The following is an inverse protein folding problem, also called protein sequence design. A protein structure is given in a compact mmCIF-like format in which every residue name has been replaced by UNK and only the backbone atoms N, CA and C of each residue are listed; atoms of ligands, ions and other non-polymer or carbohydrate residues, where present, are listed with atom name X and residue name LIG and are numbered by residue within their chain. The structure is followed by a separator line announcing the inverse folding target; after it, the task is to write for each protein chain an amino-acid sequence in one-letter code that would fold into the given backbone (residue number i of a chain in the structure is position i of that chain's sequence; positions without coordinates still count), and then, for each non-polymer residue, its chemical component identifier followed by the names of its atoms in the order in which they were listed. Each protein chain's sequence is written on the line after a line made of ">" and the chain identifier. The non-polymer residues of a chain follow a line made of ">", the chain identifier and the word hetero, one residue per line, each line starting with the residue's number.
data_IF_634796998727
#
_entry.id   IF_634796998727
#
_cell.length_a   1.000
_cell.length_b   1.000
_cell.length_c   1.000
_cell.angle_alpha   90.00
_cell.angle_beta   90.00
_cell.angle_gamma   90.00
#
_symmetry.space_group_name_H-M   'P 1'
#
loop_
_entity.id
_entity.type
_entity.pdbx_description
1 polymer ?
#
# COMPACT_ATOMS: atom_id res chain seq x y z
N UNK A 1 -59.63 -56.38 -12.48
CA UNK A 1 -59.10 -55.42 -12.87
C UNK A 1 -57.66 -55.15 -12.02
N UNK A 2 -56.28 -54.98 -12.46
CA UNK A 2 -55.28 -54.03 -12.14
C UNK A 2 -54.90 -53.13 -12.25
N UNK A 3 -54.28 -52.89 -11.14
CA UNK A 3 -52.94 -52.00 -11.40
C UNK A 3 -52.28 -52.20 -10.27
N UNK A 4 -50.44 -51.68 -10.18
CA UNK A 4 -49.54 -52.28 -9.23
C UNK A 4 -49.19 -50.41 -8.62
N UNK A 5 -47.92 -50.50 -7.53
CA UNK A 5 -48.21 -49.10 -7.06
C UNK A 5 -46.86 -48.90 -7.70
N UNK A 6 -46.86 -47.06 -7.37
CA UNK A 6 -46.00 -46.46 -8.25
C UNK A 6 -44.59 -45.59 -6.96
N UNK A 7 -43.30 -46.21 -7.66
CA UNK A 7 -42.06 -45.97 -6.80
C UNK A 7 -41.86 -44.23 -7.32
N UNK A 8 -41.63 -43.48 -6.19
CA UNK A 8 -41.12 -42.00 -6.33
C UNK A 8 -39.55 -42.34 -6.12
N UNK A 9 -39.04 -42.18 -7.65
CA UNK A 9 -37.89 -41.76 -7.75
C UNK A 9 -37.51 -40.17 -7.90
N UNK A 10 -36.92 -39.34 -7.46
CA UNK A 10 -36.49 -38.18 -7.62
C UNK A 10 -35.46 -37.25 -6.50
N UNK A 11 -34.02 -37.60 -6.51
CA UNK A 11 -32.79 -36.78 -6.25
C UNK A 11 -31.57 -37.84 -6.91
N UNK A 12 -31.29 -36.79 -8.19
CA UNK A 12 -29.95 -37.21 -9.05
C UNK A 12 -29.50 -36.70 -10.05
N UNK A 13 -30.50 -35.96 -11.08
CA UNK A 13 -30.08 -35.30 -12.00
C UNK A 13 -29.21 -34.15 -12.09
N UNK A 14 -29.10 -33.56 -10.70
CA UNK A 14 -28.64 -31.89 -10.93
C UNK A 14 -27.37 -32.22 -10.85
N UNK A 15 -26.82 -33.07 -10.73
CA UNK A 15 -24.83 -33.07 -10.42
C UNK A 15 -24.21 -33.31 -12.08
N UNK A 16 -24.96 -34.53 -12.40
CA UNK A 16 -24.64 -34.60 -14.00
C UNK A 16 -24.14 -33.63 -14.95
N UNK A 17 -25.38 -32.72 -14.63
CA UNK A 17 -25.64 -31.36 -15.86
C UNK A 17 -24.28 -30.35 -15.62
N UNK A 18 -23.56 -30.31 -14.58
CA UNK A 18 -22.75 -29.52 -14.86
C UNK A 18 -21.34 -30.02 -14.93
N UNK A 19 -21.40 -31.38 -14.72
CA UNK A 19 -19.96 -32.34 -15.45
C UNK A 19 -19.74 -32.33 -16.43
N UNK A 20 -21.29 -32.37 -17.14
CA UNK A 20 -21.11 -32.23 -18.96
C UNK A 20 -20.50 -30.65 -19.24
N UNK A 21 -20.18 -29.92 -18.87
CA UNK A 21 -19.40 -28.52 -19.00
C UNK A 21 -18.48 -28.27 -19.41
N UNK A 22 -17.63 -29.01 -18.78
CA UNK A 22 -15.97 -29.31 -18.54
C UNK A 22 -15.43 -30.12 -19.73
N UNK A 23 -16.34 -30.33 -20.86
CA UNK A 23 -15.55 -31.56 -21.35
C UNK A 23 -15.44 -31.71 -23.03
N UNK A 24 -15.02 -30.01 -23.33
CA UNK A 24 -14.63 -29.78 -24.77
C UNK A 24 -13.07 -30.64 -24.84
N UNK A 25 -12.64 -30.76 -23.85
CA UNK A 25 -10.87 -31.36 -24.49
C UNK A 25 -10.86 -32.60 -24.04
N UNK A 26 -11.68 -33.12 -22.96
CA UNK A 26 -11.89 -34.78 -22.82
C UNK A 26 -12.24 -35.19 -24.00
N UNK A 27 -13.25 -34.55 -24.35
CA UNK A 27 -14.11 -36.02 -25.47
C UNK A 27 -13.15 -35.68 -26.85
N UNK A 28 -12.30 -34.86 -26.72
CA UNK A 28 -11.09 -34.79 -28.19
C UNK A 28 -9.76 -35.45 -28.30
N UNK A 29 -9.05 -35.06 -26.89
CA UNK A 29 -8.43 -36.37 -26.54
C UNK A 29 -8.69 -37.56 -26.36
N UNK A 30 -10.23 -38.14 -25.22
CA UNK A 30 -10.33 -39.21 -25.14
C UNK A 30 -10.73 -40.20 -26.32
N UNK A 31 -11.56 -39.15 -27.35
CA UNK A 31 -12.10 -39.82 -28.66
C UNK A 31 -11.28 -40.05 -29.66
N UNK A 32 -9.80 -39.26 -29.50
CA UNK A 32 -8.50 -39.53 -30.96
C UNK A 32 -7.59 -40.79 -29.98
N UNK A 33 -7.27 -40.77 -28.79
CA UNK A 33 -6.76 -41.66 -28.01
C UNK A 33 -7.76 -43.49 -27.92
N UNK A 34 -8.98 -43.14 -27.63
CA UNK A 34 -9.60 -44.13 -27.25
C UNK A 34 -9.98 -45.38 -29.28
N UNK A 35 -9.98 -44.02 -30.12
CA UNK A 35 -9.90 -44.61 -31.61
C UNK A 35 -8.61 -45.14 -31.67
N UNK A 36 -7.68 -44.97 -30.85
CA UNK A 36 -6.16 -45.96 -31.35
C UNK A 36 -5.57 -46.87 -30.10
N UNK A 37 -6.52 -46.97 -29.45
CA UNK A 37 -6.16 -47.71 -27.90
C UNK A 37 -7.35 -49.20 -27.95
N UNK A 38 -8.39 -49.20 -28.54
CA UNK A 38 -8.86 -50.61 -28.34
C UNK A 38 -8.34 -51.51 -29.20
N UNK A 39 -6.74 -51.67 -29.12
CA UNK A 39 -5.82 -52.20 -29.47
C UNK A 39 -4.69 -52.82 -28.23
N UNK A 40 -4.60 -51.63 -27.32
CA UNK A 40 -3.53 -51.69 -26.66
C UNK A 40 -3.73 -52.44 -25.21
N UNK A 41 -2.83 -53.28 -25.01
CA UNK A 41 -2.84 -54.09 -23.48
C UNK A 41 -3.29 -53.27 -22.55
N UNK A 42 -4.24 -53.39 -21.14
CA UNK A 42 -4.57 -52.63 -19.90
C UNK A 42 -3.19 -52.27 -19.36
N UNK A 43 -1.99 -53.08 -19.40
CA UNK A 43 -0.58 -52.54 -18.50
C UNK A 43 0.03 -51.37 -19.40
N UNK A 44 -0.19 -51.55 -20.55
CA UNK A 44 0.23 -50.22 -21.51
C UNK A 44 -0.76 -48.95 -21.32
N UNK A 45 -2.01 -49.18 -21.45
CA UNK A 45 -2.87 -47.94 -21.18
C UNK A 45 -2.45 -47.27 -19.58
N UNK A 46 -2.39 -48.69 -18.71
CA UNK A 46 -2.09 -47.80 -17.18
C UNK A 46 -1.15 -47.28 -17.00
N UNK A 47 0.13 -47.39 -17.98
CA UNK A 47 1.56 -46.81 -17.95
C UNK A 47 1.37 -45.27 -18.72
N UNK A 48 0.63 -45.26 -19.62
CA UNK A 48 0.76 -44.26 -20.62
C UNK A 48 -0.40 -43.14 -19.86
N UNK A 49 -1.64 -43.98 -19.11
CA UNK A 49 -2.49 -42.50 -18.22
C UNK A 49 -1.45 -42.12 -17.27
N UNK A 50 -0.66 -42.80 -16.47
CA UNK A 50 0.43 -41.99 -15.36
C UNK A 50 1.44 -41.17 -15.86
N UNK A 51 1.90 -41.50 -17.03
CA UNK A 51 2.73 -40.83 -17.87
C UNK A 51 1.99 -39.44 -18.03
N UNK A 52 0.80 -39.03 -19.17
CA UNK A 52 -0.13 -38.23 -18.86
C UNK A 52 -0.31 -37.57 -17.63
N UNK A 53 -0.47 -38.27 -16.57
CA UNK A 53 -0.68 -38.01 -15.48
C UNK A 53 0.42 -36.63 -14.78
N UNK A 54 1.33 -37.41 -14.54
CA UNK A 54 3.25 -36.85 -14.49
C UNK A 54 3.35 -35.51 -15.11
N UNK A 55 2.98 -35.97 -16.32
CA UNK A 55 3.50 -34.23 -17.39
C UNK A 55 2.32 -33.05 -17.14
N UNK A 56 1.28 -33.72 -16.33
CA UNK A 56 0.31 -32.85 -16.24
C UNK A 56 0.57 -31.88 -14.78
N UNK A 57 1.07 -32.70 -13.78
CA UNK A 57 1.61 -32.32 -12.51
C UNK A 57 2.70 -31.75 -12.71
N UNK A 58 4.18 -32.02 -13.03
CA UNK A 58 5.07 -31.28 -13.82
C UNK A 58 4.95 -29.85 -14.57
N UNK A 59 4.04 -29.91 -15.21
CA UNK A 59 3.59 -28.76 -16.06
C UNK A 59 2.73 -27.65 -15.19
N UNK A 60 1.97 -28.35 -13.68
CA UNK A 60 0.88 -27.27 -13.40
C UNK A 60 1.74 -27.37 -11.85
N UNK A 61 3.12 -27.86 -11.85
CA UNK A 61 4.07 -27.41 -10.27
C UNK A 61 5.04 -25.95 -11.51
N UNK A 62 5.49 -26.54 -12.60
CA UNK A 62 6.14 -24.69 -12.90
C UNK A 62 5.25 -23.57 -13.10
N UNK A 63 4.24 -24.13 -13.26
CA UNK A 63 2.98 -22.77 -13.44
C UNK A 63 3.21 -22.03 -12.15
N UNK A 64 2.79 -23.03 -11.03
CA UNK A 64 2.63 -22.32 -9.39
C UNK A 64 3.92 -21.55 -9.18
N UNK A 65 5.19 -22.60 -9.25
CA UNK A 65 6.42 -21.84 -9.13
C UNK A 65 6.36 -20.53 -10.37
N UNK A 66 6.56 -20.72 -11.59
CA UNK A 66 6.37 -19.29 -12.05
C UNK A 66 5.40 -17.98 -11.63
N UNK A 67 3.91 -18.22 -11.07
CA UNK A 67 3.50 -17.69 -10.12
C UNK A 67 3.85 -17.03 -9.36
N UNK A 68 4.44 -17.79 -8.37
CA UNK A 68 4.89 -16.93 -7.34
C UNK A 68 6.69 -16.53 -7.16
N UNK A 69 6.95 -16.47 -8.28
CA UNK A 69 8.18 -16.12 -8.92
C UNK A 69 7.89 -14.61 -9.46
N UNK A 70 6.23 -14.54 -9.91
CA UNK A 70 6.33 -13.47 -10.81
C UNK A 70 5.29 -12.43 -9.57
N UNK A 71 4.97 -12.92 -8.59
CA UNK A 71 4.75 -12.19 -7.51
C UNK A 71 5.68 -11.46 -6.59
N UNK A 72 6.76 -11.96 -6.13
CA UNK A 72 7.77 -12.07 -6.11
C UNK A 72 8.29 -10.88 -6.78
N UNK A 73 8.30 -10.75 -8.23
CA UNK A 73 8.67 -9.76 -9.01
C UNK A 73 7.99 -8.35 -8.33
N UNK A 74 6.37 -8.43 -8.56
CA UNK A 74 6.18 -7.90 -7.77
C UNK A 74 6.25 -6.81 -7.05
N UNK A 75 6.91 -7.51 -5.81
CA UNK A 75 6.72 -6.91 -4.66
C UNK A 75 8.41 -6.38 -4.67
N UNK A 76 9.37 -6.67 -5.88
CA UNK A 76 10.40 -6.00 -5.45
C UNK A 76 10.60 -4.83 -6.51
N UNK A 77 9.97 -4.56 -7.69
CA UNK A 77 9.30 -3.78 -8.37
C UNK A 77 8.29 -2.51 -7.75
N UNK A 78 7.68 -2.96 -6.80
CA UNK A 78 7.15 -1.95 -6.13
C UNK A 78 7.88 -1.13 -4.67
N UNK A 79 8.95 -2.11 -4.26
CA UNK A 79 9.53 -1.20 -3.30
C UNK A 79 10.86 0.25 -3.44
N UNK A 80 11.13 0.26 -4.99
CA UNK A 80 11.40 2.09 -4.88
C UNK A 80 10.82 2.70 -4.89
N UNK A 81 9.31 2.48 -5.21
CA UNK A 81 8.47 3.48 -5.73
C UNK A 81 7.92 3.20 -3.83
N UNK A 82 8.25 3.16 -3.09
CA UNK A 82 7.93 2.91 -1.49
C UNK A 82 9.20 4.21 -0.94
N UNK A 83 9.90 3.30 -1.12
CA UNK A 83 11.21 4.12 -0.29
C UNK A 83 11.74 5.06 -0.38
N UNK A 84 11.80 5.70 -2.50
CA UNK A 84 12.60 7.09 -2.32
C UNK A 84 11.97 8.14 -2.21
N UNK A 85 10.28 7.83 -2.72
CA UNK A 85 9.56 9.03 -1.91
C UNK A 85 9.97 9.45 -0.65
N UNK A 86 10.05 8.33 0.44
CA UNK A 86 9.89 7.95 1.98
C UNK A 86 11.46 9.15 2.18
N UNK A 87 12.46 8.93 1.30
CA UNK A 87 13.32 8.89 1.86
C UNK A 87 13.58 10.45 1.30
N UNK A 88 13.14 11.05 0.48
CA UNK A 88 12.97 12.32 -0.29
C UNK A 88 12.08 13.27 0.71
N UNK A 89 10.42 12.71 1.19
CA UNK A 89 10.17 13.66 2.39
C UNK A 89 11.09 13.57 3.38
N UNK A 90 11.54 12.48 4.09
CA UNK A 90 12.58 12.85 5.00
C UNK A 90 13.36 13.91 5.16
N UNK A 91 14.21 13.93 3.91
CA UNK A 91 15.13 14.77 3.14
C UNK A 91 14.51 16.02 3.34
N UNK A 92 13.40 16.36 2.85
CA UNK A 92 12.65 17.80 3.10
C UNK A 92 12.21 18.38 4.19
N UNK A 93 11.72 17.09 5.17
CA UNK A 93 11.52 17.46 6.79
C UNK A 93 12.62 18.17 7.49
N UNK A 94 13.81 17.15 7.30
CA UNK A 94 14.86 17.56 7.95
C UNK A 94 15.64 18.95 7.53
N UNK A 95 15.52 19.34 6.60
CA UNK A 95 15.87 20.34 6.00
C UNK A 95 14.99 21.52 6.45
N UNK A 96 13.56 21.39 6.36
CA UNK A 96 12.62 22.37 6.82
C UNK A 96 13.04 22.59 8.28
N UNK A 97 13.57 21.73 9.21
CA UNK A 97 14.07 21.96 10.92
C UNK A 97 14.82 22.32 10.74
N UNK A 98 16.25 22.25 10.07
CA UNK A 98 17.21 22.73 9.98
C UNK A 98 17.18 24.61 9.72
N UNK A 99 16.51 24.62 8.60
CA UNK A 99 16.17 26.36 8.55
C UNK A 99 15.19 26.86 8.98
N UNK A 100 14.34 26.39 10.23
CA UNK A 100 13.41 26.92 11.33
C UNK A 100 14.27 26.97 12.39
N UNK A 101 14.83 26.07 12.78
CA UNK A 101 16.01 26.30 14.00
C UNK A 101 17.19 27.24 13.78
N UNK A 102 17.92 27.79 12.43
CA UNK A 102 18.50 28.98 12.08
C UNK A 102 17.61 29.93 12.08
N UNK A 103 16.40 30.14 11.90
CA UNK A 103 15.70 31.18 11.74
C UNK A 103 15.63 31.87 13.59
N UNK A 104 15.18 30.53 13.94
CA UNK A 104 14.79 30.79 15.75
C UNK A 104 16.14 31.58 15.97
N UNK A 105 17.09 30.69 16.12
CA UNK A 105 18.73 30.56 16.60
C UNK A 105 18.93 32.72 16.66
N UNK A 106 18.68 32.77 14.95
CA UNK A 106 19.18 34.30 15.07
C UNK A 106 18.37 35.17 15.40
N UNK A 107 16.71 34.95 15.73
CA UNK A 107 16.00 35.72 16.62
C UNK A 107 16.60 35.67 17.92
N UNK A 108 16.93 34.38 18.60
CA UNK A 108 17.19 34.80 19.75
C UNK A 108 18.07 35.82 20.61
N UNK A 109 19.37 35.64 19.20
CA UNK A 109 20.89 36.67 19.05
C UNK A 109 20.10 38.09 18.76
N UNK A 110 19.02 38.38 18.27
CA UNK A 110 18.97 39.38 17.98
C UNK A 110 18.27 40.42 19.23
N UNK A 111 17.31 39.23 20.13
CA UNK A 111 16.93 39.86 21.08
C UNK A 111 18.02 40.56 21.85
N UNK A 112 19.27 40.07 22.36
CA UNK A 112 20.52 39.86 23.50
C UNK A 112 20.90 41.56 22.58
N UNK A 113 20.53 41.92 21.90
CA UNK A 113 21.34 42.84 21.49
C UNK A 113 20.73 44.10 21.43
N UNK A 114 19.55 44.30 21.73
CA UNK A 114 18.59 45.72 21.34
C UNK A 114 18.69 46.94 22.02
N UNK A 115 19.49 47.85 21.08
CA UNK A 115 19.29 49.29 21.16
C UNK A 115 17.91 50.32 20.78
N UNK A 116 17.62 51.63 21.46
CA UNK A 116 16.54 52.09 20.98
C UNK A 116 16.20 52.05 19.71
N UNK A 117 16.76 52.29 18.43
CA UNK A 117 15.86 52.71 17.40
C UNK A 117 15.33 51.31 16.62
N UNK A 118 15.77 50.03 16.80
CA UNK A 118 15.43 48.80 16.12
C UNK A 118 13.92 48.34 16.47
N UNK A 119 13.20 49.23 17.48
CA UNK A 119 12.38 48.42 17.88
C UNK A 119 11.45 47.87 16.73
N UNK A 120 11.08 48.84 15.90
CA UNK A 120 10.15 48.32 14.84
C UNK A 120 10.58 47.98 13.79
N UNK A 121 11.66 47.86 13.90
CA UNK A 121 12.35 46.63 12.60
C UNK A 121 12.24 45.67 13.51
N UNK A 122 12.70 45.13 14.64
CA UNK A 122 12.44 44.30 15.18
C UNK A 122 10.72 43.47 15.19
N UNK A 123 10.06 44.24 15.93
CA UNK A 123 8.51 43.79 15.46
C UNK A 123 7.84 42.85 14.01
N UNK A 124 8.75 44.09 12.66
CA UNK A 124 8.54 43.51 12.12
C UNK A 124 9.21 42.18 11.58
N UNK A 125 10.54 41.84 12.02
CA UNK A 125 11.18 40.62 11.67
C UNK A 125 9.90 39.64 12.93
N UNK A 126 9.58 39.93 13.83
CA UNK A 126 8.59 38.89 14.83
C UNK A 126 7.60 38.54 13.46
N UNK A 127 7.02 39.43 12.92
CA UNK A 127 5.59 39.44 12.26
C UNK A 127 6.12 38.16 10.65
N UNK A 128 7.02 38.59 10.42
CA UNK A 128 7.71 38.03 9.26
C UNK A 128 8.38 36.41 10.12
N UNK A 129 8.76 36.58 10.77
CA UNK A 129 9.06 34.96 11.54
C UNK A 129 7.64 33.96 11.59
N UNK A 130 6.61 34.90 11.98
CA UNK A 130 5.29 34.27 12.24
C UNK A 130 5.10 34.04 10.99
N UNK A 131 5.11 34.57 9.97
CA UNK A 131 4.19 34.36 8.14
C UNK A 131 5.06 33.44 7.55
N UNK A 132 6.57 33.11 8.11
CA UNK A 132 7.09 32.03 7.40
C UNK A 132 6.60 30.64 8.12
N UNK A 133 6.57 30.71 9.56
CA UNK A 133 6.50 29.14 10.66
C UNK A 133 5.38 29.03 9.91
N UNK A 134 4.34 29.93 9.52
CA UNK A 134 2.81 29.60 9.09
C UNK A 134 2.87 28.89 7.74
N UNK A 135 3.31 29.40 7.04
CA UNK A 135 4.26 28.82 5.50
C UNK A 135 4.72 27.26 5.32
N UNK A 136 5.66 27.49 6.21
CA UNK A 136 6.48 25.94 6.22
C UNK A 136 5.55 24.80 7.18
N UNK A 137 4.79 25.25 7.89
CA UNK A 137 3.63 24.11 8.69
C UNK A 137 2.62 23.52 7.45
N UNK A 138 2.24 24.82 6.50
CA UNK A 138 1.18 24.43 5.70
C UNK A 138 1.64 23.30 4.53
N UNK A 139 3.27 24.10 3.92
CA UNK A 139 3.84 23.14 3.38
C UNK A 139 4.26 22.21 3.80
N UNK A 140 4.82 21.29 5.06
CA UNK A 140 4.69 20.36 5.69
C UNK A 140 3.76 19.46 5.06
N UNK A 141 2.97 20.06 5.70
CA UNK A 141 1.07 19.15 5.72
C UNK A 141 0.96 18.43 4.13
N UNK A 142 1.47 19.72 3.74
CA UNK A 142 0.90 19.34 1.95
C UNK A 142 1.82 17.92 1.03
N UNK A 143 3.25 18.49 1.77
CA UNK A 143 4.36 17.37 1.48
C UNK A 143 3.86 16.16 2.16
N UNK A 144 3.32 15.66 3.51
CA UNK A 144 3.06 14.35 4.05
C UNK A 144 1.63 13.90 3.49
N UNK A 145 0.74 15.05 2.81
CA UNK A 145 -0.57 14.70 2.21
C UNK A 145 0.22 13.52 0.37
N UNK A 146 0.93 15.21 0.37
CA UNK A 146 1.33 14.29 -0.94
C UNK A 146 1.90 12.73 -1.00
N UNK A 147 2.79 12.57 0.16
CA UNK A 147 3.23 11.05 0.10
C UNK A 147 2.67 10.26 0.69
N UNK A 148 1.52 10.30 1.61
CA UNK A 148 0.09 9.33 1.45
C UNK A 148 -0.45 9.31 0.73
N UNK A 149 -1.09 9.87 -0.59
CA UNK A 149 -1.85 9.82 -1.78
C UNK A 149 -0.16 9.19 -2.83
N UNK A 150 0.74 9.02 -2.27
CA UNK A 150 1.78 8.17 -2.78
C UNK A 150 1.66 6.83 -3.09
N UNK A 151 1.75 6.24 -1.68
CA UNK A 151 1.56 5.35 -1.01
C UNK A 151 0.14 4.72 -1.59
N UNK A 152 -0.82 5.48 -1.39
CA UNK A 152 -1.66 4.35 -1.83
C UNK A 152 -2.22 4.19 -2.98
N UNK A 153 -1.40 5.35 -4.54
CA UNK A 153 -1.62 4.31 -5.56
C UNK A 153 -0.70 3.75 -5.61
N UNK A 154 0.94 3.46 -4.86
CA UNK A 154 1.68 2.32 -5.24
C UNK A 154 0.72 0.95 -4.90
N UNK A 155 0.06 0.81 -3.16
CA UNK A 155 -0.45 0.05 -3.02
C UNK A 155 -1.70 -0.82 -4.14
N UNK A 156 -2.63 0.42 -5.05
CA UNK A 156 -3.59 0.04 -5.39
C UNK A 156 -2.98 -0.66 -6.70
N UNK A 157 -1.50 -0.19 -7.48
CA UNK A 157 -1.08 -0.32 -8.60
C UNK A 157 -0.71 -1.88 -8.39
N UNK A 158 -0.24 -2.21 -7.15
CA UNK A 158 0.07 -3.35 -6.54
C UNK A 158 -1.29 -4.36 -6.18
N UNK A 159 -1.66 -4.57 -5.98
CA UNK A 159 -3.08 -5.02 -5.93
C UNK A 159 -4.14 -4.87 -7.33
N UNK A 160 -3.78 -4.34 -8.34
CA UNK A 160 -4.27 -4.31 -9.72
C UNK A 160 -2.93 -5.37 -10.83
N UNK A 161 -1.55 -5.51 -10.09
CA UNK A 161 -0.75 -5.80 -11.27
C UNK A 161 -1.04 -7.32 -9.86
N UNK A 162 -0.76 -7.60 -9.50
CA UNK A 162 -1.23 -9.02 -8.31
C UNK A 162 -2.68 -9.90 -9.41
N UNK A 163 -3.90 -9.05 -9.62
CA UNK A 163 -4.90 -9.68 -9.66
C UNK A 163 -4.87 -9.84 -11.48
N UNK A 164 -4.20 -8.98 -12.06
CA UNK A 164 -3.60 -10.14 -13.48
C UNK A 164 -2.70 -11.16 -13.63
N UNK A 165 -1.90 -11.09 -12.56
CA UNK A 165 -1.17 -12.43 -12.59
C UNK A 165 -1.96 -13.24 -11.67
N UNK A 166 -3.35 -13.67 -10.83
CA UNK A 166 -3.93 -14.27 -10.62
C UNK A 166 -4.88 -14.73 -11.36
N UNK A 167 -5.26 -13.99 -12.85
CA UNK A 167 -6.06 -14.37 -13.17
C UNK A 167 -5.57 -14.97 -14.49
N UNK A 168 -3.85 -14.14 -14.84
CA UNK A 168 -3.38 -15.38 -15.97
C UNK A 168 -3.03 -16.91 -15.66
N UNK A 169 -2.76 -16.89 -13.93
CA UNK A 169 -2.59 -18.83 -14.01
C UNK A 169 -3.55 -18.93 -13.67
N UNK A 170 -4.81 -18.75 -12.98
CA UNK A 170 -6.29 -19.18 -13.02
C UNK A 170 -6.36 -20.19 -14.37
N UNK A 171 -6.20 -19.51 -15.29
CA UNK A 171 -6.66 -19.87 -17.08
C UNK A 171 -5.54 -20.89 -17.14
N UNK A 172 -4.19 -20.87 -17.17
CA UNK A 172 -3.46 -21.64 -17.68
C UNK A 172 -3.57 -22.62 -16.73
N UNK A 173 -3.71 -22.41 -15.17
CA UNK A 173 -4.03 -24.35 -14.41
C UNK A 173 -5.07 -24.81 -15.01
N UNK A 174 -6.04 -24.24 -14.94
CA UNK A 174 -6.99 -24.73 -16.16
C UNK A 174 -7.13 -25.40 -17.06
N UNK A 175 -6.16 -24.87 -18.33
CA UNK A 175 -5.45 -25.14 -19.45
C UNK A 175 -4.99 -26.73 -19.33
N UNK A 176 -4.10 -26.92 -18.02
CA UNK A 176 -2.88 -28.00 -17.75
C UNK A 176 -4.27 -29.23 -17.12
N UNK A 177 -5.43 -28.81 -16.72
CA UNK A 177 -6.24 -29.68 -16.56
C UNK A 177 -5.33 -30.90 -15.68
N UNK A 178 -4.58 -30.68 -14.96
CA UNK A 178 -3.84 -31.43 -13.60
C UNK A 178 -5.31 -31.56 -12.28
N UNK A 179 -6.14 -30.38 -12.45
CA UNK A 179 -6.96 -29.93 -10.96
C UNK A 179 -8.52 -30.06 -11.36
N UNK A 180 -9.62 -30.65 -11.03
CA UNK A 180 -10.76 -29.94 -11.21
C UNK A 180 -10.80 -28.26 -11.49
N UNK A 181 -11.34 -27.46 -12.25
CA UNK A 181 -11.70 -26.25 -12.17
C UNK A 181 -12.23 -25.76 -10.78
N UNK A 182 -12.79 -26.23 -10.33
CA UNK A 182 -13.35 -26.17 -8.88
C UNK A 182 -12.36 -25.77 -7.88
N UNK A 183 -11.35 -26.74 -8.08
CA UNK A 183 -10.38 -27.20 -6.87
C UNK A 183 -9.02 -26.18 -7.69
N UNK A 184 -8.67 -25.57 -8.94
CA UNK A 184 -8.20 -24.33 -8.90
C UNK A 184 -8.61 -22.86 -8.53
N UNK A 185 -9.99 -22.94 -8.74
CA UNK A 185 -10.33 -21.33 -7.75
C UNK A 185 -10.18 -21.51 -6.59
N UNK A 186 -10.49 -22.69 -6.01
CA UNK A 186 -10.07 -22.83 -4.11
C UNK A 186 -8.68 -22.52 -3.92
N UNK A 187 -7.83 -22.85 -4.83
CA UNK A 187 -6.67 -22.63 -4.77
C UNK A 187 -5.94 -21.25 -4.78
N UNK A 188 -6.62 -20.59 -5.99
CA UNK A 188 -6.18 -19.26 -6.43
C UNK A 188 -6.97 -18.22 -5.11
N UNK A 189 -8.44 -18.64 -4.77
CA UNK A 189 -8.99 -17.60 -3.63
C UNK A 189 -8.18 -18.09 -2.59
N UNK A 190 -7.21 -18.88 -1.81
CA UNK A 190 -6.93 -19.26 -1.18
C UNK A 190 -5.65 -18.36 -0.83
N UNK A 191 -4.91 -18.26 -2.28
CA UNK A 191 -3.69 -17.26 -2.74
C UNK A 191 -4.13 -15.84 -2.19
N UNK A 192 -5.04 -15.63 -3.06
CA UNK A 192 -5.52 -14.54 -2.56
C UNK A 192 -5.60 -13.49 -1.79
N UNK A 193 -6.77 -15.10 -0.59
CA UNK A 193 -6.87 -14.27 0.61
C UNK A 193 -5.89 -14.18 1.13
N UNK A 194 -4.55 -15.06 1.13
CA UNK A 194 -3.71 -14.10 1.97
C UNK A 194 -2.36 -13.58 2.11
N UNK A 195 -3.05 -12.92 0.10
CA UNK A 195 -1.93 -11.62 0.09
C UNK A 195 -2.96 -11.01 0.28
N UNK A 196 -4.42 -10.71 0.29
CA UNK A 196 -5.29 -9.36 1.06
C UNK A 196 -5.23 -9.12 2.16
N UNK A 197 -4.78 -10.43 2.78
CA UNK A 197 -4.43 -10.30 4.37
C UNK A 197 -3.22 -8.90 4.52
N UNK A 198 -2.12 -9.10 3.96
CA UNK A 198 -1.03 -8.55 3.60
C UNK A 198 -1.02 -7.00 3.27
N UNK A 199 -2.14 -6.96 1.77
CA UNK A 199 -2.37 -5.20 1.34
C UNK A 199 -2.99 -4.83 2.34
N UNK A 200 -4.19 -5.34 3.07
CA UNK A 200 -5.18 -5.02 4.51
C UNK A 200 -4.24 -4.20 5.23
N UNK A 201 -3.06 -5.21 5.98
CA UNK A 201 -1.97 -4.66 6.56
C UNK A 201 -1.15 -3.26 6.48
N UNK A 202 -0.77 -3.36 5.18
CA UNK A 202 0.31 -2.54 4.70
C UNK A 202 -0.71 -1.05 4.64
N UNK A 203 -1.93 -1.37 4.11
CA UNK A 203 -2.72 0.35 4.49
C UNK A 203 -2.99 0.49 5.60
N UNK A 204 -3.44 -0.37 6.34
CA UNK A 204 -3.52 0.22 8.15
C UNK A 204 -1.82 0.86 8.87
N UNK A 205 -1.01 0.08 7.89
CA UNK A 205 0.49 0.60 8.45
C UNK A 205 0.56 1.91 7.53
N UNK A 206 -0.04 2.33 6.01
CA UNK A 206 0.17 3.67 5.94
C UNK A 206 -0.70 4.42 6.47
N UNK A 207 -2.30 4.27 6.85
CA UNK A 207 -2.63 5.35 7.68
C UNK A 207 -2.45 5.50 9.17
N UNK A 208 -1.42 4.71 9.81
CA UNK A 208 -1.03 4.86 11.17
C UNK A 208 0.37 5.65 11.34
N UNK A 209 1.24 5.65 9.73
CA UNK A 209 1.78 6.25 9.77
C UNK A 209 1.95 8.00 9.36
N UNK A 210 0.81 8.26 8.35
CA UNK A 210 0.57 9.21 7.76
C UNK A 210 -0.25 10.18 9.26
N UNK A 211 -1.19 9.43 9.93
CA UNK A 211 -2.07 9.89 11.19
C UNK A 211 -0.27 10.23 12.21
N UNK A 212 0.64 9.48 12.45
CA UNK A 212 1.80 9.87 13.34
C UNK A 212 2.55 11.01 12.62
N UNK A 213 2.73 11.12 11.84
CA UNK A 213 3.61 12.18 10.94
C UNK A 213 2.60 13.86 10.95
N UNK A 214 1.36 13.45 10.78
CA UNK A 214 0.73 14.44 11.11
C UNK A 214 0.39 15.39 12.57
N UNK A 215 -0.18 13.84 13.42
CA UNK A 215 0.12 14.39 14.51
C UNK A 215 1.81 15.09 15.38
N UNK A 216 2.86 14.65 14.50
CA UNK A 216 3.81 15.13 15.07
C UNK A 216 4.01 16.43 14.48
N UNK A 217 3.80 16.89 13.47
CA UNK A 217 3.82 18.31 12.66
C UNK A 217 3.01 19.32 13.17
N UNK A 218 1.50 18.53 13.77
CA UNK A 218 0.82 19.54 14.87
C UNK A 218 1.16 20.06 16.25
N UNK A 219 2.52 19.00 17.00
CA UNK A 219 3.03 19.09 17.84
C UNK A 219 4.36 20.28 17.68
N UNK A 220 5.09 20.17 16.61
CA UNK A 220 5.88 20.81 16.16
C UNK A 220 5.40 22.32 15.63
N UNK A 221 4.81 22.47 15.27
CA UNK A 221 3.59 24.01 15.01
C UNK A 221 3.57 24.66 16.75
N UNK A 222 2.43 23.80 16.86
CA UNK A 222 2.75 23.88 18.35
C UNK A 222 3.38 24.58 19.49
N UNK A 223 4.30 24.16 19.18
CA UNK A 223 5.58 23.95 19.95
C UNK A 223 6.55 25.46 19.42
N UNK A 224 6.68 25.80 18.13
CA UNK A 224 6.67 26.45 17.64
C UNK A 224 6.26 28.07 17.78
N UNK A 225 4.67 27.86 17.74
CA UNK A 225 3.62 29.05 18.36
C UNK A 225 4.22 29.27 19.52
N UNK A 226 4.16 28.50 20.50
CA UNK A 226 4.63 28.93 21.91
C UNK A 226 5.70 29.76 21.70
N UNK A 227 7.24 29.33 21.39
CA UNK A 227 8.23 29.42 21.17
C UNK A 227 8.09 31.12 21.01
N UNK A 228 7.43 31.04 19.53
CA UNK A 228 7.05 33.07 18.87
C UNK A 228 6.31 33.96 19.88
N UNK A 229 5.15 33.56 20.55
CA UNK A 229 4.32 33.91 21.89
C UNK A 229 4.91 34.57 22.87
N UNK A 230 5.87 33.49 23.28
CA UNK A 230 6.79 33.81 24.52
C UNK A 230 7.94 34.91 23.83
N UNK A 231 8.72 35.28 22.84
CA UNK A 231 9.41 36.25 22.36
C UNK A 231 8.84 37.32 21.89
N UNK A 232 7.17 37.39 21.47
CA UNK A 232 6.93 38.52 21.99
C UNK A 232 6.19 39.42 22.62
N UNK A 233 5.97 38.63 23.61
CA UNK A 233 6.15 38.58 25.34
C UNK A 233 7.05 39.31 25.85
N UNK A 234 8.08 38.78 25.85
CA UNK A 234 10.07 39.55 26.22
C UNK A 234 10.01 40.41 25.33
N UNK A 235 9.46 40.76 23.91
CA UNK A 235 10.02 42.26 23.36
C UNK A 235 9.19 43.16 23.55
N UNK A 236 7.86 43.05 24.11
CA UNK A 236 6.62 43.56 24.79
C UNK A 236 7.24 44.21 25.88
N UNK A 237 8.38 43.60 26.99
CA UNK A 237 8.59 43.58 28.43
C UNK A 237 9.85 44.62 28.65
N UNK A 238 10.63 44.02 27.46
CA UNK A 238 11.86 44.75 27.18
C UNK A 238 11.14 45.99 26.74
N UNK A 239 10.30 46.79 25.72
CA UNK A 239 9.89 47.72 25.37
C UNK A 239 9.45 48.59 26.22
N UNK A 240 8.42 47.83 27.20
CA UNK A 240 8.01 48.66 28.45
C UNK A 240 9.12 49.20 29.67
N UNK A 241 9.84 48.41 29.67
CA UNK A 241 10.62 48.79 30.74
C UNK A 241 11.97 49.95 30.47
N UNK A 242 12.29 49.58 28.89
CA UNK A 242 12.90 50.86 28.33
C UNK A 242 12.10 52.32 28.22
N UNK A 243 10.85 51.87 28.18
CA UNK A 243 10.14 53.34 28.19
C UNK A 243 10.38 53.71 29.48
N UNK A 244 9.97 53.00 30.61
CA UNK A 244 10.19 53.76 32.00
C UNK A 244 10.85 53.87 32.22
N UNK A 245 12.08 53.52 31.78
CA UNK A 245 13.88 54.09 32.18
C UNK A 245 13.64 55.36 31.47
N UNK A 246 13.45 55.47 30.33
CA UNK A 246 13.66 57.11 29.73
C UNK A 246 12.81 58.30 30.89
N UNK A 247 11.61 57.85 30.68
CA UNK A 247 10.89 58.67 31.67
C UNK A 247 11.26 59.49 33.00
N UNK A 248 12.24 58.61 33.53
CA UNK A 248 13.07 58.48 34.74
C UNK A 248 14.21 59.47 34.82
N UNK A 249 14.71 59.37 33.13
CA UNK A 249 16.11 60.17 32.94
C UNK A 249 15.91 61.32 33.01
N UNK A 250 14.33 61.62 32.26
CA UNK A 250 14.68 63.29 31.84
C UNK A 250 13.35 64.37 32.78
N UNK A 251 13.67 63.72 34.33
CA UNK A 251 13.27 64.75 35.48
C UNK A 251 13.98 64.54 36.37
#
# INVERSE_FOLDING_TARGET
>A
AATAPLVSWKREDVTAAEEVRALPDLVVLSSVVLLFFSEVPEERRRNLLELVSERRRGRHDAALSSMHHELACIAREMEPFVLEPGKLLLSKLTESDRKMDALLTKMDLSIEFFIEIESKIFLQDLEELWTTIQQESLTRKSWIREWDETLMKVEWSRADKITDVLRKYTVMLEEIAFLLSADVYRLINDEAMMINRVLLANQRAIAKLSFNLMKSEMERELSLQQKWQDRVKDWRLTQKDYVGQSFRSEV
#
